data_IF_353423873915
#
_entry.id   IF_353423873915
#
_cell.length_a   1.000
_cell.length_b   1.000
_cell.length_c   1.000
_cell.angle_alpha   90.00
_cell.angle_beta   90.00
_cell.angle_gamma   90.00
#
_symmetry.space_group_name_H-M   'P 1'
#
loop_
_entity.id
_entity.type
_entity.pdbx_description
1 polymer ?
#
# COMPACT_ATOMS: atom_id res chain seq x y z
N UNK A 1 13.30 -15.83 -14.27
CA UNK A 1 13.42 -15.53 -12.69
C UNK A 1 14.12 -16.63 -11.78
N UNK A 2 15.55 -16.77 -10.97
CA UNK A 2 15.74 -17.81 -10.15
C UNK A 2 15.18 -17.58 -8.95
N UNK A 3 15.06 -18.53 -8.04
CA UNK A 3 14.46 -18.43 -6.98
C UNK A 3 15.79 -18.44 -5.72
N UNK A 4 15.77 -18.00 -4.43
CA UNK A 4 17.04 -17.97 -4.01
C UNK A 4 17.68 -19.24 -3.33
N UNK A 5 16.98 -20.25 -3.51
CA UNK A 5 17.45 -21.81 -3.43
C UNK A 5 18.05 -21.94 -4.55
N UNK A 6 18.03 -21.70 -5.94
CA UNK A 6 17.90 -22.43 -7.24
C UNK A 6 19.22 -21.66 -6.86
N UNK A 7 19.68 -20.12 -6.74
CA UNK A 7 20.83 -19.10 -6.89
C UNK A 7 21.81 -20.05 -6.05
N UNK A 8 21.57 -20.11 -4.52
CA UNK A 8 22.59 -20.48 -3.39
C UNK A 8 22.89 -22.04 -4.40
N UNK A 9 21.71 -22.79 -4.57
CA UNK A 9 23.00 -24.29 -5.48
C UNK A 9 23.80 -24.04 -6.22
N UNK A 10 23.17 -22.70 -7.47
CA UNK A 10 24.38 -22.27 -8.74
C UNK A 10 26.00 -22.03 -8.17
N UNK A 11 25.84 -21.46 -6.96
CA UNK A 11 26.99 -20.70 -6.29
C UNK A 11 27.72 -21.74 -5.99
N UNK A 12 26.96 -22.58 -4.88
CA UNK A 12 27.75 -23.90 -4.60
C UNK A 12 27.87 -24.86 -5.72
N UNK A 13 27.80 -25.53 -6.82
CA UNK A 13 28.24 -25.67 -7.86
C UNK A 13 29.70 -25.43 -8.60
N UNK A 14 29.08 -23.91 -8.55
CA UNK A 14 30.64 -23.02 -9.23
C UNK A 14 31.41 -23.03 -8.52
N UNK A 15 31.14 -23.13 -7.23
CA UNK A 15 32.28 -23.28 -6.03
C UNK A 15 33.21 -24.21 -6.30
N UNK A 16 32.14 -25.72 -6.62
CA UNK A 16 32.75 -27.22 -6.75
C UNK A 16 33.90 -27.35 -8.07
N UNK A 17 33.91 -26.36 -8.88
CA UNK A 17 34.65 -26.32 -10.16
C UNK A 17 33.64 -26.45 -11.22
N UNK A 18 32.45 -26.66 -11.58
CA UNK A 18 31.61 -27.20 -12.15
C UNK A 18 31.62 -25.81 -13.45
N UNK A 19 31.45 -25.92 -14.78
CA UNK A 19 31.18 -25.31 -15.74
C UNK A 19 29.97 -25.17 -15.85
N UNK A 20 29.82 -23.75 -16.68
CA UNK A 20 28.54 -23.21 -16.64
C UNK A 20 27.65 -24.50 -17.76
N UNK A 21 28.32 -24.75 -18.53
CA UNK A 21 27.72 -25.54 -19.43
C UNK A 21 27.26 -27.05 -18.73
N UNK A 22 27.78 -27.69 -17.72
CA UNK A 22 27.45 -28.66 -16.84
C UNK A 22 25.99 -28.28 -15.88
N UNK A 23 26.45 -27.23 -15.42
CA UNK A 23 25.15 -26.49 -15.02
C UNK A 23 23.98 -26.41 -15.54
N UNK A 24 24.18 -26.01 -16.75
CA UNK A 24 23.19 -25.79 -17.51
C UNK A 24 21.95 -26.53 -18.11
N UNK A 25 22.17 -27.83 -17.35
CA UNK A 25 21.52 -29.41 -17.13
C UNK A 25 20.08 -29.17 -16.36
N UNK A 26 20.03 -28.44 -15.61
CA UNK A 26 18.91 -27.84 -14.12
C UNK A 26 18.43 -26.54 -15.04
N UNK A 27 17.56 -27.15 -16.33
CA UNK A 27 16.41 -26.32 -16.70
C UNK A 27 16.16 -24.62 -16.70
N UNK A 28 18.05 -23.96 -17.22
CA UNK A 28 17.96 -22.64 -16.92
C UNK A 28 18.57 -22.23 -17.99
N UNK A 29 18.57 -20.76 -18.67
CA UNK A 29 19.70 -20.75 -19.12
C UNK A 29 21.10 -20.46 -19.46
N UNK A 30 21.76 -20.40 -19.89
CA UNK A 30 23.23 -19.93 -19.65
C UNK A 30 23.43 -18.68 -19.68
N UNK A 31 23.01 -17.50 -20.51
CA UNK A 31 22.75 -16.61 -19.86
C UNK A 31 21.97 -16.09 -18.79
N UNK A 32 21.21 -16.74 -18.16
CA UNK A 32 20.69 -16.45 -16.26
C UNK A 32 21.54 -16.68 -15.79
N UNK A 33 22.00 -18.28 -15.84
CA UNK A 33 23.14 -18.03 -14.96
C UNK A 33 24.77 -17.19 -14.97
N UNK A 34 25.21 -16.88 -15.86
CA UNK A 34 26.16 -15.93 -16.07
C UNK A 34 25.48 -14.66 -15.20
N UNK A 35 24.38 -14.08 -15.55
CA UNK A 35 23.90 -12.78 -14.56
C UNK A 35 24.05 -12.98 -13.54
N UNK A 36 23.61 -14.22 -12.81
CA UNK A 36 23.41 -14.36 -11.38
C UNK A 36 24.71 -14.79 -10.58
N UNK A 37 25.50 -15.41 -11.37
CA UNK A 37 26.78 -15.78 -11.06
C UNK A 37 27.78 -14.67 -10.67
N UNK A 38 27.55 -13.44 -12.04
CA UNK A 38 28.33 -12.29 -11.96
C UNK A 38 27.59 -11.42 -10.67
N UNK A 39 26.42 -11.51 -10.41
CA UNK A 39 26.05 -10.58 -9.25
C UNK A 39 25.10 -9.55 -10.11
N UNK A 40 24.96 -9.39 -11.19
CA UNK A 40 23.65 -8.92 -12.28
C UNK A 40 22.49 -8.83 -11.94
N UNK A 41 22.34 -9.85 -11.14
CA UNK A 41 20.53 -10.28 -10.44
C UNK A 41 20.41 -11.19 -9.15
N UNK A 42 20.02 -10.36 -8.68
CA UNK A 42 19.55 -10.95 -7.17
C UNK A 42 18.42 -11.80 -7.62
N UNK A 43 18.55 -12.99 -6.74
CA UNK A 43 16.73 -13.77 -6.79
C UNK A 43 16.01 -13.19 -6.11
N UNK A 44 14.28 -13.95 -6.51
CA UNK A 44 13.46 -12.64 -5.89
C UNK A 44 13.14 -11.42 -6.28
N UNK A 45 14.37 -10.88 -6.49
CA UNK A 45 14.11 -9.66 -7.34
C UNK A 45 14.08 -9.38 -9.33
N UNK A 46 12.55 -9.12 -9.34
CA UNK A 46 12.11 -8.52 -10.85
C UNK A 46 12.98 -7.50 -11.07
N UNK A 47 14.05 -7.39 -11.62
CA UNK A 47 14.67 -6.05 -12.31
C UNK A 47 13.76 -5.70 -13.61
N UNK A 48 13.43 -4.48 -13.51
CA UNK A 48 12.02 -3.48 -14.09
C UNK A 48 13.01 -2.70 -14.98
N UNK A 49 12.35 -3.52 -16.45
CA UNK A 49 13.30 -2.70 -17.88
C UNK A 49 13.15 -1.61 -17.73
N UNK A 50 12.31 -0.95 -17.27
CA UNK A 50 11.81 0.34 -17.61
C UNK A 50 11.10 1.60 -16.44
N UNK A 51 12.01 2.69 -16.74
CA UNK A 51 11.64 3.77 -15.33
C UNK A 51 10.53 3.61 -14.84
N UNK A 52 9.96 3.97 -13.69
CA UNK A 52 8.99 4.40 -13.49
C UNK A 52 8.08 5.71 -13.34
N UNK A 53 7.30 5.56 -13.97
CA UNK A 53 7.02 7.08 -14.30
C UNK A 53 6.60 7.50 -13.09
N UNK A 54 6.43 7.07 -12.21
CA UNK A 54 5.91 7.72 -10.72
C UNK A 54 7.63 8.80 -10.49
N UNK A 55 8.77 8.46 -11.11
CA UNK A 55 9.65 8.70 -10.55
C UNK A 55 9.56 10.55 -10.88
N UNK A 56 9.25 10.81 -11.86
CA UNK A 56 9.14 12.41 -12.39
C UNK A 56 8.21 12.96 -11.24
N UNK A 57 7.47 12.32 -10.75
CA UNK A 57 6.36 13.17 -9.64
C UNK A 57 7.24 13.18 -8.09
N UNK A 58 8.34 12.76 -7.87
CA UNK A 58 8.96 12.00 -6.47
C UNK A 58 8.92 13.58 -5.85
N UNK A 59 9.42 14.05 -6.56
CA UNK A 59 9.69 15.57 -5.89
C UNK A 59 8.49 16.49 -5.59
N UNK A 60 7.86 16.00 -6.39
CA UNK A 60 6.39 17.25 -6.17
C UNK A 60 6.01 16.70 -4.76
N UNK A 61 5.42 15.38 -5.15
CA UNK A 61 4.77 14.51 -3.96
C UNK A 61 5.51 14.77 -2.50
N UNK A 62 6.88 14.65 -2.54
CA UNK A 62 7.53 14.84 -1.41
C UNK A 62 7.50 16.17 -0.85
N UNK A 63 7.46 17.26 -1.72
CA UNK A 63 7.04 18.54 -1.37
C UNK A 63 5.87 18.79 -0.73
N UNK A 64 5.18 18.14 -1.12
CA UNK A 64 3.32 18.38 -0.90
C UNK A 64 3.53 17.83 0.66
N UNK A 65 3.76 16.58 0.34
CA UNK A 65 3.70 15.53 1.59
C UNK A 65 4.52 16.14 3.17
N UNK A 66 5.24 17.20 2.97
CA UNK A 66 5.97 17.80 3.59
C UNK A 66 5.39 19.39 4.18
N UNK A 67 4.80 19.84 3.46
CA UNK A 67 3.43 20.79 3.44
C UNK A 67 2.83 20.60 4.24
N UNK A 68 1.93 19.37 3.96
CA UNK A 68 0.35 18.82 5.01
C UNK A 68 0.84 17.04 4.88
N UNK A 69 1.74 16.73 5.60
CA UNK A 69 1.68 14.93 6.27
C UNK A 69 -0.02 14.02 6.13
N UNK A 70 -1.18 15.19 5.90
CA UNK A 70 -2.13 14.77 6.21
C UNK A 70 -3.01 14.96 5.48
N UNK A 71 -2.37 15.05 3.87
CA UNK A 71 -2.95 15.43 2.67
C UNK A 71 -3.46 13.98 2.06
N UNK A 72 -5.07 14.19 1.46
CA UNK A 72 -6.16 12.98 1.39
C UNK A 72 -5.10 12.55 0.08
N UNK A 73 -4.54 11.13 -0.13
CA UNK A 73 -3.89 10.12 -1.53
C UNK A 73 -5.28 10.49 -2.49
N UNK A 74 -6.93 10.64 -2.46
CA UNK A 74 -7.28 11.62 -3.39
C UNK A 74 -6.78 12.70 -3.92
N UNK A 75 -7.12 13.70 -3.00
CA UNK A 75 -6.51 14.67 -3.34
C UNK A 75 -5.52 15.08 -4.24
N UNK A 76 -4.08 14.07 -3.67
CA UNK A 76 -2.88 14.16 -4.23
C UNK A 76 -2.74 13.24 -5.41
N UNK A 77 -3.97 12.77 -5.82
CA UNK A 77 -3.99 11.89 -6.98
C UNK A 77 -4.32 13.05 -7.87
N UNK A 78 -5.81 13.77 -8.16
CA UNK A 78 -6.56 14.63 -8.94
C UNK A 78 -5.07 15.79 -9.04
N UNK A 79 -4.39 16.38 -8.05
CA UNK A 79 -3.48 17.07 -8.31
C UNK A 79 -2.34 16.53 -9.67
N UNK A 80 -1.52 15.48 -9.28
CA UNK A 80 -0.94 14.95 -10.14
C UNK A 80 -1.53 14.36 -10.89
N UNK A 81 -2.80 13.95 -11.77
CA UNK A 81 -3.61 14.04 -12.80
C UNK A 81 -3.31 14.82 -13.86
N UNK A 82 -3.52 16.29 -12.53
CA UNK A 82 -3.48 17.64 -13.22
C UNK A 82 -2.23 17.59 -13.91
N UNK A 83 -1.22 16.89 -13.39
CA UNK A 83 0.25 17.14 -14.35
C UNK A 83 0.60 16.12 -15.25
N UNK A 84 -0.28 15.14 -15.83
CA UNK A 84 -0.31 14.10 -16.46
C UNK A 84 -0.13 12.73 -16.19
N UNK A 85 -0.21 12.54 -14.38
CA UNK A 85 0.32 11.22 -14.16
C UNK A 85 -1.09 10.31 -14.28
N UNK A 86 -1.26 9.29 -15.51
CA UNK A 86 -1.83 8.15 -16.11
C UNK A 86 -2.14 7.18 -15.04
N UNK A 87 -1.59 7.64 -13.54
CA UNK A 87 -2.04 5.85 -13.20
C UNK A 87 -2.82 6.02 -12.39
N UNK A 88 -3.68 4.88 -11.99
CA UNK A 88 -4.63 4.48 -11.47
C UNK A 88 -4.08 4.76 -9.78
N UNK A 89 -5.25 4.76 -8.93
CA UNK A 89 -5.32 5.27 -7.16
C UNK A 89 -4.50 4.46 -6.20
N UNK A 90 -4.52 3.10 -7.02
CA UNK A 90 -3.15 2.29 -5.32
C UNK A 90 -1.86 2.27 -5.87
N UNK A 91 -1.86 2.98 -7.47
CA UNK A 91 -0.39 2.94 -7.83
C UNK A 91 0.42 4.25 -6.90
N UNK A 92 0.03 5.31 -6.84
CA UNK A 92 0.87 6.65 -6.12
C UNK A 92 0.22 6.34 -4.52
N UNK A 93 -0.14 5.63 -3.99
CA UNK A 93 -0.73 5.56 -2.83
C UNK A 93 0.40 4.18 -2.39
N UNK A 94 0.49 3.24 -3.17
CA UNK A 94 1.77 2.33 -2.76
C UNK A 94 2.99 3.26 -3.21
N UNK A 95 3.15 3.81 -3.79
CA UNK A 95 4.45 4.50 -4.02
C UNK A 95 4.75 5.06 -2.91
N UNK A 96 3.73 5.63 -2.19
CA UNK A 96 3.91 6.95 -1.25
C UNK A 96 4.80 6.37 0.21
N UNK A 97 3.98 4.67 0.03
CA UNK A 97 4.33 3.96 1.10
C UNK A 97 5.28 2.71 0.92
N UNK A 98 6.11 2.76 -0.15
CA UNK A 98 7.02 2.21 -0.54
C UNK A 98 8.58 2.93 -0.17
N UNK A 99 8.20 4.05 -0.56
CA UNK A 99 9.46 5.09 -1.00
C UNK A 99 9.40 5.68 0.49
N UNK A 100 8.54 5.36 1.29
CA UNK A 100 8.22 6.46 2.57
C UNK A 100 8.52 7.97 2.87
N UNK A 101 7.73 8.50 1.12
CA UNK A 101 7.24 9.48 1.10
C UNK A 101 6.74 10.87 2.41
N UNK A 102 5.91 9.98 3.18
CA UNK A 102 4.91 11.03 4.12
C UNK A 102 5.94 10.84 5.47
N UNK A 103 6.32 12.42 5.59
CA UNK A 103 6.82 12.60 6.93
C UNK A 103 6.28 11.98 8.45
N UNK A 104 7.42 11.68 9.56
CA UNK A 104 6.66 11.62 10.58
C UNK A 104 6.12 12.62 10.92
N UNK A 105 4.86 12.76 11.51
CA UNK A 105 4.32 13.56 11.92
C UNK A 105 3.88 13.49 13.33
N UNK A 106 4.86 14.71 14.07
CA UNK A 106 4.70 14.30 15.86
C UNK A 106 3.35 14.47 16.20
N UNK A 107 2.28 15.19 15.70
CA UNK A 107 1.17 15.41 15.98
C UNK A 107 0.85 13.88 16.51
N UNK A 108 0.50 13.11 15.05
CA UNK A 108 -0.03 12.02 15.00
C UNK A 108 1.03 10.67 15.90
N UNK A 109 2.25 10.70 16.08
CA UNK A 109 2.83 10.05 16.28
C UNK A 109 2.37 9.61 17.76
N UNK A 110 1.61 10.87 18.91
CA UNK A 110 1.25 10.37 20.21
C UNK A 110 0.28 9.34 19.45
N UNK A 111 -0.83 9.75 18.91
CA UNK A 111 -1.66 8.91 18.39
C UNK A 111 -2.12 7.24 17.99
N UNK A 112 -0.99 7.22 17.69
CA UNK A 112 -0.80 5.36 17.26
C UNK A 112 -1.01 4.82 18.64
N UNK A 113 -1.58 5.33 19.91
CA UNK A 113 -1.52 5.01 21.12
C UNK A 113 -3.28 4.50 21.33
N UNK A 114 -4.04 5.32 20.74
CA UNK A 114 -5.38 4.76 21.10
C UNK A 114 -6.60 5.05 19.84
N UNK A 115 -6.56 4.18 18.29
CA UNK A 115 -8.15 3.89 18.08
C UNK A 115 -8.44 2.76 18.09
N UNK A 116 -7.31 1.22 18.09
CA UNK A 116 -7.81 0.19 18.76
C UNK A 116 -6.95 -0.15 20.10
N UNK A 117 -7.45 0.51 20.90
CA UNK A 117 -7.33 0.29 22.37
C UNK A 117 -8.06 -0.63 22.23
N UNK A 118 -8.12 -2.69 22.59
CA UNK A 118 -8.26 -3.15 22.99
C UNK A 118 -8.82 -2.72 24.80
N UNK A 119 -10.04 -1.69 24.81
CA UNK A 119 -10.35 -1.98 26.08
C UNK A 119 -11.03 -2.86 27.00
N UNK A 120 -9.89 -3.66 27.75
CA UNK A 120 -10.10 -4.64 28.82
C UNK A 120 -11.54 -5.05 29.14
N UNK A 121 -12.02 -5.93 29.07
CA UNK A 121 -13.47 -6.24 29.63
C UNK A 121 -13.22 -7.29 29.69
N UNK A 122 -14.52 -7.93 30.90
CA UNK A 122 -14.85 -9.27 30.91
C UNK A 122 -15.46 -10.14 29.83
N UNK A 123 -15.40 -10.94 29.57
CA UNK A 123 -16.40 -11.71 28.30
C UNK A 123 -18.10 -11.88 29.32
N UNK A 124 -19.10 -10.85 28.51
CA UNK A 124 -20.17 -11.06 28.93
C UNK A 124 -20.74 -9.42 29.29
N UNK A 125 -19.50 -8.36 29.34
CA UNK A 125 -19.49 -6.63 29.66
C UNK A 125 -19.48 -6.34 28.25
N UNK A 126 -19.79 -7.06 27.35
CA UNK A 126 -19.68 -6.27 25.66
C UNK A 126 -21.23 -5.93 25.37
N UNK A 127 -20.96 -4.21 26.11
CA UNK A 127 -22.95 -4.36 25.27
C UNK A 127 -22.99 -3.63 23.18
N UNK A 128 -23.06 -4.58 23.19
CA UNK A 128 -23.38 -4.18 21.72
C UNK A 128 -24.56 -3.67 20.91
N UNK A 129 -23.85 -2.42 20.23
CA UNK A 129 -24.74 -0.98 19.62
C UNK A 129 -25.09 -1.79 18.47
N UNK A 130 -26.69 -1.77 18.04
CA UNK A 130 -26.71 -1.98 16.55
C UNK A 130 -27.32 -0.55 16.38
N UNK A 131 -27.28 -0.39 14.86
CA UNK A 131 -27.52 0.80 14.28
C UNK A 131 -29.32 0.53 13.57
N UNK A 132 -29.86 1.60 14.08
CA UNK A 132 -31.10 1.66 13.53
C UNK A 132 -31.23 2.72 12.64
N UNK A 133 -31.50 2.56 11.89
CA UNK A 133 -31.58 3.86 10.49
C UNK A 133 -33.28 4.27 10.68
N UNK A 134 -33.36 5.25 11.23
CA UNK A 134 -35.11 5.80 11.65
C UNK A 134 -35.39 7.16 10.50
N UNK A 135 -35.32 7.03 8.98
CA UNK A 135 -35.93 8.23 8.13
C UNK A 135 -37.27 8.81 8.72
N UNK A 136 -37.92 8.44 9.44
CA UNK A 136 -39.52 9.32 9.93
C UNK A 136 -39.43 8.95 11.64
N UNK A 137 -38.69 9.63 12.63
CA UNK A 137 -38.55 9.44 13.69
C UNK A 137 -39.33 10.07 14.42
N UNK A 138 -40.48 9.84 15.20
CA UNK A 138 -41.07 10.32 16.42
C UNK A 138 -41.31 11.73 16.45
N UNK A 139 -42.09 12.73 16.02
CA UNK A 139 -41.78 14.21 16.49
C UNK A 139 -41.03 14.73 18.21
N UNK A 140 -41.88 13.90 18.52
CA UNK A 140 -41.18 14.40 20.20
C UNK A 140 -39.93 13.89 20.75
N UNK A 141 -39.15 13.06 19.96
CA UNK A 141 -37.73 13.08 19.73
C UNK A 141 -36.87 14.33 19.35
N UNK A 142 -37.49 15.56 18.28
CA UNK A 142 -36.58 16.14 18.31
C UNK A 142 -35.91 16.28 16.84
N UNK A 143 -35.64 15.13 16.65
CA UNK A 143 -35.19 14.74 15.46
C UNK A 143 -35.23 14.61 13.81
N UNK A 144 -36.51 15.35 14.10
CA UNK A 144 -37.38 15.36 12.59
C UNK A 144 -36.39 16.02 11.27
N UNK A 145 -36.02 15.36 10.25
CA UNK A 145 -35.60 15.94 9.08
C UNK A 145 -36.63 16.58 8.45
N UNK A 146 -35.93 17.51 8.07
CA UNK A 146 -36.82 18.89 7.27
C UNK A 146 -36.80 18.37 6.25
N UNK A 147 -38.32 17.34 5.79
CA UNK A 147 -39.19 17.04 4.52
C UNK A 147 -39.89 15.77 4.11
N UNK A 148 -39.95 14.95 5.43
CA UNK A 148 -41.26 14.54 5.13
C UNK A 148 -43.13 15.08 5.35
N UNK A 149 -43.58 14.35 4.25
CA UNK A 149 -44.47 15.48 4.20
C UNK A 149 -45.75 14.75 5.38
N UNK A 150 -46.49 15.65 6.20
CA UNK A 150 -47.27 15.71 7.04
C UNK A 150 -48.54 15.46 6.83
N UNK A 151 -49.08 13.53 6.66
CA UNK A 151 -50.21 13.19 6.32
C UNK A 151 -51.16 13.88 7.53
N UNK A 152 -51.74 14.73 7.21
CA UNK A 152 -53.20 15.24 8.08
C UNK A 152 -54.09 14.36 8.45
N UNK A 153 -54.38 13.80 9.51
CA UNK A 153 -55.94 13.21 9.58
C UNK A 153 -57.08 13.56 9.15
N UNK A 154 -58.05 12.86 8.99
CA UNK A 154 -59.34 13.45 8.51
C UNK A 154 -60.56 12.71 9.91
#
# INVERSE_FOLDING_TARGET
MLSERSSVDIHALKRQGMTISEIRRTHHDRKTFRAYLSGERTPGQRERAAPDPFDAFVDYVTARLAEDPHLWAATLLDELRSLGCDGAYPTPTRQIRDRGLRPACTACAHVTQRPNAIIDHPPGDETQFDWLELPDPPEHWGFSIVGSPTSSPR
#
